data_IF_998036835004
#
_entry.id   IF_998036835004
#
_cell.length_a   1.000
_cell.length_b   1.000
_cell.length_c   1.000
_cell.angle_alpha   90.00
_cell.angle_beta   90.00
_cell.angle_gamma   90.00
#
_symmetry.space_group_name_H-M   'P 1'
#
loop_
_entity.id
_entity.type
_entity.pdbx_description
1 polymer ?
#
# COMPACT_ATOMS: atom_id res chain seq x y z
N UNK A 1 -3.58 -25.10 -2.35
CA UNK A 1 -4.43 -24.36 -2.66
C UNK A 1 -4.65 -22.89 -2.31
N UNK A 2 -3.04 -22.63 -1.91
CA UNK A 2 -3.41 -21.20 -1.34
C UNK A 2 -2.46 -19.85 -1.88
N UNK A 3 -2.68 -19.93 -3.43
CA UNK A 3 -2.77 -18.71 -3.76
C UNK A 3 -3.08 -17.58 -4.96
N UNK A 4 -4.31 -18.07 -4.96
CA UNK A 4 -5.64 -17.28 -6.08
C UNK A 4 -5.36 -16.02 -6.63
N UNK A 5 -5.27 -15.62 -5.03
CA UNK A 5 -5.50 -13.77 -4.92
C UNK A 5 -4.07 -12.90 -5.69
N UNK A 6 -2.40 -13.05 -5.22
CA UNK A 6 -1.60 -12.89 -5.49
C UNK A 6 -1.71 -13.51 -7.03
N UNK A 7 -1.74 -14.55 -7.69
CA UNK A 7 -1.41 -14.72 -8.82
C UNK A 7 -2.65 -14.07 -10.22
N UNK A 8 -3.64 -13.78 -9.08
CA UNK A 8 -4.70 -12.47 -9.59
C UNK A 8 -4.04 -11.37 -10.23
N UNK A 9 -3.76 -10.41 -8.87
CA UNK A 9 -3.12 -9.51 -9.14
C UNK A 9 -1.98 -9.38 -10.17
N UNK A 10 -1.26 -10.21 -9.69
CA UNK A 10 -0.04 -10.40 -10.91
C UNK A 10 -0.29 -10.27 -12.61
N UNK A 11 -1.61 -11.44 -12.64
CA UNK A 11 -2.46 -11.47 -13.76
C UNK A 11 -2.51 -9.93 -14.06
N UNK A 12 -3.49 -9.37 -13.77
CA UNK A 12 -3.97 -7.82 -13.84
C UNK A 12 -2.66 -7.07 -14.45
N UNK A 13 -1.95 -7.06 -13.19
CA UNK A 13 -0.94 -6.11 -13.35
C UNK A 13 0.35 -6.13 -14.35
N UNK A 14 0.57 -7.77 -14.94
CA UNK A 14 1.12 -8.03 -16.23
C UNK A 14 0.08 -7.13 -17.42
N UNK A 15 -1.24 -7.66 -17.39
CA UNK A 15 -2.15 -7.07 -18.89
C UNK A 15 -2.09 -5.27 -18.58
N UNK A 16 -2.28 -4.73 -17.01
CA UNK A 16 -2.09 -2.99 -16.78
C UNK A 16 -0.45 -2.71 -18.18
N UNK A 17 0.46 -3.10 -17.45
CA UNK A 17 2.11 -2.85 -17.69
C UNK A 17 2.26 -3.42 -19.64
N UNK A 18 1.44 -4.12 -20.14
CA UNK A 18 1.97 -4.57 -21.50
C UNK A 18 0.25 -3.30 -22.43
N UNK A 19 -0.67 -3.05 -21.38
CA UNK A 19 -1.87 -1.70 -22.43
C UNK A 19 -0.63 -0.26 -21.77
N UNK A 20 -0.10 -0.56 -20.89
CA UNK A 20 1.12 1.05 -20.71
C UNK A 20 2.17 0.90 -21.10
N UNK A 21 2.58 -0.05 -22.47
CA UNK A 21 4.02 -0.62 -22.76
C UNK A 21 4.87 -0.34 -22.30
N UNK A 22 4.75 -0.67 -20.88
CA UNK A 22 5.83 -0.90 -19.94
C UNK A 22 6.12 1.04 -19.12
N UNK A 23 5.37 1.63 -19.58
CA UNK A 23 5.69 2.86 -19.05
C UNK A 23 5.78 3.13 -17.01
N UNK A 24 4.95 2.05 -16.49
CA UNK A 24 4.91 1.99 -15.23
C UNK A 24 5.28 0.61 -14.57
N UNK A 25 6.32 0.74 -13.26
CA UNK A 25 6.72 -0.58 -13.02
C UNK A 25 5.72 -1.67 -12.82
N UNK A 26 6.16 -2.88 -13.06
CA UNK A 26 4.68 -3.74 -12.73
C UNK A 26 4.91 -3.75 -10.94
N UNK A 27 5.43 -3.52 -9.85
CA UNK A 27 5.48 -3.49 -9.15
C UNK A 27 4.62 -2.16 -8.21
N UNK A 28 4.56 -1.36 -9.42
CA UNK A 28 3.72 0.07 -8.88
C UNK A 28 2.12 -0.18 -9.13
N UNK A 29 2.36 -0.88 -10.38
CA UNK A 29 0.67 -1.42 -10.55
C UNK A 29 0.51 -2.38 -9.69
N UNK A 30 1.12 -3.85 -8.98
CA UNK A 30 0.28 -4.26 -8.24
C UNK A 30 0.67 -3.50 -6.97
N UNK A 31 1.11 -2.89 -6.33
CA UNK A 31 0.93 -1.60 -5.33
C UNK A 31 -0.64 -0.86 -5.54
N UNK A 32 -0.77 -0.34 -6.36
CA UNK A 32 -2.01 -0.05 -6.72
C UNK A 32 -3.07 -0.78 -6.33
N UNK A 33 -3.17 -2.14 -6.90
CA UNK A 33 -4.05 -2.71 -7.02
C UNK A 33 -4.59 -3.05 -5.62
N UNK A 34 -3.00 -3.56 -4.69
CA UNK A 34 -3.46 -4.02 -3.68
C UNK A 34 -4.34 -2.99 -2.63
N UNK A 35 -3.58 -1.40 -2.90
CA UNK A 35 -4.01 -0.18 -2.48
C UNK A 35 -5.63 -0.04 -2.66
N UNK A 36 -5.84 -0.64 -3.75
CA UNK A 36 -7.34 -0.07 -3.88
C UNK A 36 -8.47 -1.18 -3.08
N UNK A 37 -8.03 -2.71 -3.46
CA UNK A 37 -8.22 -3.54 -2.64
C UNK A 37 -8.47 -3.41 -0.68
N UNK A 38 -7.20 -2.44 -0.36
CA UNK A 38 -7.41 -2.22 1.00
C UNK A 38 -8.29 -0.76 1.35
N UNK A 39 -8.81 -0.23 0.45
CA UNK A 39 -10.16 0.90 0.74
C UNK A 39 -11.53 0.35 0.71
N UNK A 40 -11.48 -1.26 -0.22
CA UNK A 40 -12.94 -2.12 0.28
C UNK A 40 -12.46 -2.84 1.58
N UNK A 41 -11.44 -3.15 1.63
CA UNK A 41 -11.17 -3.54 3.22
C UNK A 41 -11.31 -2.77 4.27
N UNK A 42 -11.08 -0.94 4.03
CA UNK A 42 -11.25 -0.45 4.83
C UNK A 42 -12.67 -0.44 5.38
N UNK A 43 -13.57 0.02 4.12
CA UNK A 43 -15.00 0.32 4.37
C UNK A 43 -15.81 -1.29 4.65
N UNK A 44 -15.34 -1.80 4.75
CA UNK A 44 -16.05 -3.36 4.75
C UNK A 44 -15.82 -2.80 6.52
N UNK A 45 -14.60 -3.07 6.98
CA UNK A 45 -14.32 -2.84 8.86
C UNK A 45 -14.70 -1.78 9.06
N UNK A 46 -14.99 -0.58 8.67
CA UNK A 46 -15.19 0.67 9.20
C UNK A 46 -16.74 0.30 9.13
N UNK A 47 -17.56 -0.29 8.64
CA UNK A 47 -19.32 -0.70 8.08
C UNK A 47 -19.34 -1.40 9.27
N UNK A 48 -18.84 -2.89 9.89
CA UNK A 48 -19.05 -3.65 10.41
C UNK A 48 -18.64 -3.16 11.96
N UNK A 49 -17.86 -2.16 12.12
CA UNK A 49 -17.46 -1.80 13.41
C UNK A 49 -18.52 -0.70 13.67
N UNK A 50 -18.96 0.14 12.96
CA UNK A 50 -20.43 1.08 13.21
C UNK A 50 -21.84 0.61 13.07
N UNK A 51 -21.74 -0.67 13.07
CA UNK A 51 -22.90 -1.92 13.39
C UNK A 51 -22.63 -2.39 14.58
N UNK A 52 -21.56 -2.82 15.44
CA UNK A 52 -21.45 -3.34 16.66
C UNK A 52 -20.87 -2.48 17.74
N UNK A 53 -20.75 -1.30 17.70
CA UNK A 53 -20.15 -0.46 18.63
C UNK A 53 -20.80 0.71 18.61
N UNK A 54 -20.85 1.63 19.87
CA UNK A 54 -22.17 2.17 19.74
C UNK A 54 -21.75 3.56 19.65
N UNK A 55 -20.84 4.17 19.87
CA UNK A 55 -20.80 5.24 20.02
C UNK A 55 -19.62 6.28 19.58
N UNK A 56 -18.29 5.31 18.74
CA UNK A 56 -17.71 6.62 18.45
C UNK A 56 -16.29 6.07 17.15
N UNK A 57 -17.27 6.79 15.79
CA UNK A 57 -16.66 6.50 14.26
C UNK A 57 -14.96 6.72 14.82
N UNK A 58 -14.37 7.83 15.55
CA UNK A 58 -12.88 8.09 15.58
C UNK A 58 -12.65 6.94 15.90
N UNK A 59 -12.84 6.23 16.95
CA UNK A 59 -12.47 4.45 17.24
C UNK A 59 -12.74 3.66 16.22
N UNK A 60 -13.42 3.63 15.82
CA UNK A 60 -14.32 2.62 14.66
C UNK A 60 -13.07 2.99 12.87
N UNK A 61 -12.99 3.88 12.64
CA UNK A 61 -12.26 4.69 11.29
C UNK A 61 -10.59 3.97 12.15
N UNK A 62 -10.15 4.10 12.91
CA UNK A 62 -8.91 4.16 14.01
C UNK A 62 -8.82 2.45 13.56
N UNK A 63 -9.39 1.92 14.06
CA UNK A 63 -9.41 0.07 13.51
C UNK A 63 -9.32 -0.21 12.44
N UNK A 64 -10.50 0.55 11.74
CA UNK A 64 -9.79 0.12 10.27
C UNK A 64 -9.20 0.66 9.23
N UNK A 65 -8.42 1.97 9.54
CA UNK A 65 -7.34 1.78 9.04
C UNK A 65 -6.27 1.03 9.49
N UNK A 66 -5.94 0.22 10.56
CA UNK A 66 -4.81 -0.35 11.50
C UNK A 66 -5.25 -1.84 9.98
N UNK A 67 -6.48 -2.22 10.29
CA UNK A 67 -6.89 -3.13 9.66
C UNK A 67 -6.61 -3.29 7.76
N UNK A 68 -6.67 -2.37 7.66
CA UNK A 68 -6.62 -2.00 5.84
C UNK A 68 -4.80 -1.85 5.94
N UNK A 69 -4.57 -1.32 6.44
CA UNK A 69 -2.94 -0.89 6.81
C UNK A 69 -2.24 -2.12 6.71
N UNK A 70 -2.40 -2.92 7.53
CA UNK A 70 -2.12 -4.89 8.06
C UNK A 70 -2.53 -5.24 6.55
N UNK A 71 -3.65 -5.33 6.04
CA UNK A 71 -4.07 -6.29 4.79
C UNK A 71 -3.29 -5.64 3.45
N UNK A 72 -3.12 -4.64 3.27
CA UNK A 72 -2.24 -3.98 2.02
C UNK A 72 -0.39 -4.49 2.35
N UNK A 73 0.29 -4.46 4.01
CA UNK A 73 1.51 -4.84 3.89
C UNK A 73 1.63 -6.12 3.94
N UNK A 74 0.76 -7.14 4.24
CA UNK A 74 0.74 -8.41 4.13
C UNK A 74 0.79 -8.45 2.66
N UNK A 75 -0.24 -8.03 1.95
CA UNK A 75 -0.86 -8.48 0.60
C UNK A 75 0.81 -8.01 -0.59
N UNK A 76 0.71 -6.99 -0.10
CA UNK A 76 2.38 -6.63 -0.47
C UNK A 76 3.27 -7.14 -0.37
N UNK A 77 3.53 -7.84 0.76
CA UNK A 77 5.08 -8.84 1.25
C UNK A 77 4.65 -10.20 0.53
N UNK A 78 3.63 -10.55 0.24
CA UNK A 78 2.85 -11.88 -0.60
C UNK A 78 3.00 -11.88 -1.64
N UNK A 79 2.59 -10.95 -2.78
CA UNK A 79 2.40 -10.09 -3.92
C UNK A 79 3.50 -9.21 -4.67
N UNK A 80 3.11 -8.08 -4.41
CA UNK A 80 4.41 -7.24 -5.25
C UNK A 80 5.42 -7.38 -4.73
N UNK A 81 5.97 -7.50 -3.77
CA UNK A 81 7.48 -7.64 -3.38
C UNK A 81 8.02 -9.18 -2.91
N UNK A 82 7.46 -10.48 -3.69
CA UNK A 82 7.60 -11.61 -3.45
C UNK A 82 8.58 -11.63 -3.62
N UNK A 83 9.54 -11.48 -4.26
CA UNK A 83 11.22 -11.81 -4.34
C UNK A 83 12.05 -11.34 -3.38
N UNK A 84 11.43 -9.77 -2.68
CA UNK A 84 12.16 -9.28 -1.50
C UNK A 84 11.00 -9.95 -0.44
N UNK A 85 10.41 -10.85 0.28
CA UNK A 85 9.28 -10.99 0.83
C UNK A 85 9.58 -11.21 2.50
N UNK A 86 9.60 -10.18 3.30
CA UNK A 86 9.76 -10.39 4.57
C UNK A 86 9.55 -11.76 5.33
N UNK A 87 10.37 -12.12 5.50
CA UNK A 87 9.68 -13.47 7.04
C UNK A 87 10.50 -13.40 8.61
N UNK A 88 9.76 -13.88 9.52
CA UNK A 88 10.04 -14.23 10.84
C UNK A 88 9.99 -13.12 11.39
N UNK A 89 10.88 -12.58 11.89
CA UNK A 89 10.76 -11.37 13.18
C UNK A 89 10.95 -10.14 11.67
N UNK A 90 11.17 -9.85 10.77
CA UNK A 90 11.28 -9.13 9.76
C UNK A 90 10.08 -8.20 9.29
N UNK A 91 8.89 -9.14 9.59
CA UNK A 91 7.75 -8.85 9.14
C UNK A 91 7.24 -7.80 10.16
N UNK A 92 7.25 -7.94 11.40
CA UNK A 92 7.40 -6.82 12.69
C UNK A 92 7.57 -5.69 12.41
N UNK A 93 9.27 -5.68 12.10
CA UNK A 93 10.03 -4.67 11.83
C UNK A 93 9.60 -3.77 10.46
N UNK A 94 9.26 -4.82 9.77
CA UNK A 94 8.97 -3.87 8.35
C UNK A 94 7.16 -3.59 8.33
N UNK A 95 6.81 -4.04 9.19
CA UNK A 95 5.50 -3.27 9.64
C UNK A 95 5.20 -2.52 10.21
N UNK A 96 6.29 -1.72 11.24
CA UNK A 96 6.33 -0.35 12.46
C UNK A 96 6.68 0.39 11.08
N UNK A 97 8.04 0.22 10.24
CA UNK A 97 8.27 0.92 9.46
C UNK A 97 7.10 1.42 8.43
N UNK A 98 6.60 0.40 7.77
CA UNK A 98 5.28 0.29 7.07
C UNK A 98 4.19 1.73 7.49
N UNK A 99 3.94 1.08 8.75
CA UNK A 99 3.01 2.28 9.11
C UNK A 99 3.35 3.78 9.39
N UNK A 100 4.89 4.01 9.97
CA UNK A 100 5.79 5.00 9.71
C UNK A 100 5.76 5.73 7.96
N UNK A 101 5.83 5.35 7.16
CA UNK A 101 5.88 5.69 6.18
C UNK A 101 4.05 5.92 5.91
N UNK A 102 3.29 5.05 5.84
CA UNK A 102 1.87 5.43 5.56
C UNK A 102 1.56 6.69 5.97
N UNK A 103 1.53 6.90 7.18
CA UNK A 103 1.16 8.08 7.85
C UNK A 103 2.02 9.13 7.42
N UNK A 104 2.90 9.13 7.24
CA UNK A 104 3.33 10.61 6.99
C UNK A 104 3.29 11.08 5.26
N UNK A 105 2.58 9.45 4.38
CA UNK A 105 2.24 9.74 3.25
C UNK A 105 0.99 10.18 3.38
N UNK A 106 -0.01 9.82 3.94
CA UNK A 106 -0.90 10.15 4.11
C UNK A 106 -0.99 11.64 4.51
N UNK A 107 -0.54 12.35 4.90
CA UNK A 107 -0.17 13.88 5.42
C UNK A 107 0.49 14.24 4.32
N UNK A 108 1.61 13.70 3.59
CA UNK A 108 1.27 14.32 2.07
C UNK A 108 0.54 14.40 1.23
N UNK A 109 -0.58 13.72 1.77
CA UNK A 109 -1.67 13.41 0.56
C UNK A 109 -2.58 14.98 0.86
N UNK A 110 -2.63 15.04 2.17
CA UNK A 110 -3.43 16.25 2.89
C UNK A 110 -2.98 17.39 2.27
N UNK A 111 -1.65 17.39 2.48
CA UNK A 111 -0.88 18.76 2.03
C UNK A 111 -0.71 19.41 0.64
N UNK A 112 -0.57 18.17 -0.16
CA UNK A 112 -0.67 18.76 -1.61
C UNK A 112 -2.22 18.89 -2.39
N UNK A 113 -2.77 18.14 -1.76
CA UNK A 113 -4.12 18.23 -1.82
C UNK A 113 -4.73 19.89 -1.72
N UNK A 114 -4.54 20.27 -0.10
CA UNK A 114 -4.85 21.45 0.15
C UNK A 114 -3.80 22.73 -0.65
N UNK A 115 -2.50 22.40 -1.22
CA UNK A 115 -1.99 23.44 -1.81
C UNK A 115 -2.62 23.17 -3.05
N UNK A 116 -2.86 22.32 -4.01
CA UNK A 116 -4.15 22.42 -5.17
C UNK A 116 -5.04 23.00 -5.06
N UNK A 117 -5.66 22.78 -4.08
CA UNK A 117 -7.14 23.22 -3.79
C UNK A 117 -7.33 24.69 -3.77
N UNK A 118 -6.06 25.21 -2.90
CA UNK A 118 -6.27 27.11 -2.40
C UNK A 118 -5.91 27.33 -3.54
N UNK A 119 -5.46 27.11 -4.87
CA UNK A 119 -4.80 27.26 -5.97
C UNK A 119 -5.93 27.27 -7.47
N UNK A 120 -6.54 26.58 -7.28
CA UNK A 120 -7.63 26.18 -8.50
C UNK A 120 -9.00 25.97 -7.94
N UNK A 121 -9.20 25.49 -7.18
CA UNK A 121 -10.84 25.39 -6.52
C UNK A 121 -11.41 24.50 -6.65
N UNK A 122 -11.20 23.23 -7.21
CA UNK A 122 -11.52 22.15 -7.76
C UNK A 122 -10.87 20.78 -6.98
N UNK A 123 -11.84 20.50 -6.12
CA UNK A 123 -11.95 19.34 -4.91
C UNK A 123 -11.82 17.91 -5.23
N UNK A 124 -12.08 17.69 -6.37
CA UNK A 124 -11.94 16.72 -6.51
C UNK A 124 -10.30 16.14 -7.66
N UNK A 125 -9.96 17.16 -8.19
CA UNK A 125 -8.83 17.71 -9.15
C UNK A 125 -7.86 17.57 -7.66
N UNK A 126 -8.03 18.42 -6.99
CA UNK A 126 -7.18 18.38 -6.02
C UNK A 126 -6.99 17.46 -4.96
N UNK A 127 -7.80 16.49 -4.47
CA UNK A 127 -8.13 15.37 -4.02
C UNK A 127 -6.92 14.02 -4.71
N UNK A 128 -7.88 13.89 -5.84
CA UNK A 128 -7.00 13.18 -6.91
C UNK A 128 -5.50 13.17 -6.82
N UNK A 129 -4.84 14.59 -7.11
CA UNK A 129 -3.74 15.01 -7.13
C UNK A 129 -2.58 14.40 -5.56
N UNK A 130 -3.36 14.84 -4.72
CA UNK A 130 -2.84 14.35 -3.31
C UNK A 130 -2.96 12.71 -3.36
N UNK A 131 -3.38 12.09 -3.33
CA UNK A 131 -4.00 10.38 -3.66
C UNK A 131 -2.30 10.20 -4.27
N UNK A 132 -2.58 10.61 -5.81
CA UNK A 132 -1.52 10.32 -6.48
C UNK A 132 -0.13 10.48 -5.92
N UNK A 133 -0.04 11.40 -5.50
CA UNK A 133 1.65 11.76 -4.65
C UNK A 133 2.11 11.31 -3.45
N UNK A 134 0.51 10.92 -2.73
CA UNK A 134 0.35 9.97 -1.11
C UNK A 134 1.20 8.15 -1.32
N UNK A 135 0.33 8.00 -2.73
CA UNK A 135 0.38 6.50 -3.66
C UNK A 135 1.75 6.54 -3.81
N UNK A 136 2.44 7.34 -4.50
CA UNK A 136 3.97 7.57 -4.79
C UNK A 136 4.84 7.68 -3.83
N UNK A 137 4.40 8.29 -3.07
CA UNK A 137 5.51 8.00 -1.77
C UNK A 137 5.84 7.04 -0.84
N UNK A 138 4.33 6.31 -0.75
CA UNK A 138 4.08 5.29 -0.31
C UNK A 138 4.86 3.81 -0.87
N UNK A 139 4.66 4.11 -2.45
CA UNK A 139 4.85 2.73 -3.11
C UNK A 139 7.02 3.05 -3.19
N UNK A 140 7.55 4.20 -2.85
CA UNK A 140 8.98 4.11 -2.94
C UNK A 140 9.53 4.11 -1.73
N UNK A 141 8.91 5.16 -0.87
CA UNK A 141 9.75 4.47 0.34
C UNK A 141 9.02 3.73 1.08
N UNK A 142 8.23 2.88 0.79
CA UNK A 142 7.97 1.09 1.69
C UNK A 142 8.91 0.44 0.58
N UNK A 143 9.15 0.54 -0.88
CA UNK A 143 9.66 -0.41 -0.87
C UNK A 143 11.23 -0.57 -0.92
N UNK A 144 12.47 1.26 -0.81
CA UNK A 144 13.36 1.00 -0.41
C UNK A 144 13.45 0.88 1.26
N UNK A 145 12.98 1.19 2.37
CA UNK A 145 12.54 1.11 3.65
C UNK A 145 12.64 -0.28 4.14
N UNK A 146 11.28 -0.53 3.71
CA UNK A 146 10.33 -2.08 4.32
C UNK A 146 11.25 -3.32 3.45
N UNK A 147 10.99 -3.34 2.21
CA UNK A 147 11.37 -4.51 1.29
C UNK A 147 12.91 -4.83 0.58
N UNK A 148 14.07 -3.25 0.06
CA UNK A 148 14.74 -3.52 -0.37
C UNK A 148 15.91 -3.69 1.20
N UNK A 149 15.58 -2.62 2.21
CA UNK A 149 16.59 -2.52 3.24
C UNK A 149 16.44 -3.90 4.22
N UNK A 150 15.31 -4.06 4.05
CA UNK A 150 14.91 -5.69 5.56
C UNK A 150 15.45 -6.84 4.39
N UNK A 151 15.49 -7.30 3.82
CA UNK A 151 15.49 -8.37 2.54
C UNK A 151 16.96 -8.86 3.13
N UNK A 152 16.72 -10.31 3.23
CA UNK A 152 18.04 -11.27 2.79
C UNK A 152 18.93 -10.80 1.75
N UNK A 153 20.46 -10.31 2.09
CA UNK A 153 21.28 -10.32 1.10
C UNK A 153 21.34 -11.96 0.12
N UNK A 154 21.27 -11.78 -0.91
CA UNK A 154 21.81 -13.02 -1.46
C UNK A 154 23.27 -13.30 -0.68
N UNK A 155 23.27 -15.20 -0.75
CA UNK A 155 23.95 -15.92 -0.12
C UNK A 155 25.51 -15.78 -1.57
N UNK A 156 26.88 -15.21 -1.18
CA UNK A 156 27.89 -15.02 -2.37
C UNK A 156 27.57 -16.72 -2.82
N UNK A 157 27.71 -16.66 -4.25
CA UNK A 157 27.81 -17.94 -5.04
C UNK A 157 29.91 -18.23 -4.21
N UNK A 158 29.37 -19.24 -3.48
CA UNK A 158 31.17 -19.55 -3.12
C UNK A 158 31.17 -20.68 -4.50
N UNK A 159 32.56 -19.95 -4.74
CA UNK A 159 33.00 -20.05 -6.26
C UNK A 159 33.64 -21.26 -5.65
N UNK A 160 33.56 -23.03 -6.05
CA UNK A 160 34.38 -23.55 -5.61
C UNK A 160 35.31 -24.01 -6.78
#
# INVERSE_FOLDING_TARGET
MSSVIPTLIRRIANLVYRLTRGIFPLSLISFLIVGSLGVLVHMSVLKTLMLTSTDSFRYANAGAMIVAASFNYLMNNKSTYRETSLTGKRIIAGYLIYLTITSLGLGLSLLISGEIYDRIQLPMISALCGIVVGSLWNYFMSYNFVWKMLSPKPKPIEQN
#
